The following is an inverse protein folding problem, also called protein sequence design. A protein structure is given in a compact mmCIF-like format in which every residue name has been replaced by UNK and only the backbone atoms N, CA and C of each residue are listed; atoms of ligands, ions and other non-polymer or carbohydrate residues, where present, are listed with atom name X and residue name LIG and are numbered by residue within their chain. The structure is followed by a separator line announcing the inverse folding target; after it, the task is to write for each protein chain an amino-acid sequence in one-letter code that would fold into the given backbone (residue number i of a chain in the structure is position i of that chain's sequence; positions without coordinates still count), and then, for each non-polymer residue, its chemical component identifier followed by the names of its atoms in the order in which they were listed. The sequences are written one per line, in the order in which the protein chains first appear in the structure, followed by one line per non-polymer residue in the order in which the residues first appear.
data_IF_136867200543
#
_entry.id   IF_136867200543
#
_cell.length_a   1.000
_cell.length_b   1.000
_cell.length_c   1.000
_cell.angle_alpha   90.00
_cell.angle_beta   90.00
_cell.angle_gamma   90.00
#
_symmetry.space_group_name_H-M   'P 1'
#
loop_
_entity.id
_entity.type
_entity.pdbx_description
1 polymer ?
#
# COMPACT_ATOMS: atom_id res chain seq x y z
N UNK A 1 -49.12 -64.17 -10.77
CA UNK A 1 -49.76 -63.03 -10.49
C UNK A 1 -49.34 -62.63 -9.28
N UNK A 2 -47.99 -62.14 -9.92
CA UNK A 2 -47.26 -61.53 -7.94
C UNK A 2 -46.79 -60.48 -7.99
N UNK A 3 -47.50 -59.44 -7.03
CA UNK A 3 -47.69 -58.02 -6.92
C UNK A 3 -46.35 -57.61 -6.69
N UNK A 4 -45.66 -56.79 -7.52
CA UNK A 4 -44.26 -56.21 -6.66
C UNK A 4 -44.68 -55.34 -6.09
N UNK A 5 -43.28 -55.39 -4.94
CA UNK A 5 -43.24 -54.80 -3.45
C UNK A 5 -43.00 -53.30 -3.75
N UNK A 6 -43.38 -52.19 -3.13
CA UNK A 6 -42.70 -51.37 -3.07
C UNK A 6 -41.59 -51.30 -2.53
N UNK A 7 -40.37 -50.49 -3.15
CA UNK A 7 -39.14 -50.08 -2.87
C UNK A 7 -39.27 -49.07 -1.88
N UNK A 8 -38.83 -49.02 -0.52
CA UNK A 8 -39.13 -48.17 0.27
C UNK A 8 -38.07 -47.63 0.30
N UNK A 9 -36.94 -46.10 -0.30
CA UNK A 9 -36.06 -45.51 -0.21
C UNK A 9 -35.55 -45.46 1.40
N UNK A 10 -34.53 -46.09 1.78
CA UNK A 10 -33.91 -46.64 3.09
C UNK A 10 -32.69 -44.55 3.20
N UNK A 11 -34.18 -43.85 3.90
CA UNK A 11 -33.45 -42.78 4.24
C UNK A 11 -32.49 -42.35 5.17
N UNK A 12 -31.31 -42.67 4.74
CA UNK A 12 -29.79 -42.48 5.80
C UNK A 12 -30.18 -41.11 6.36
N UNK A 13 -30.44 -41.09 7.93
CA UNK A 13 -30.73 -39.96 8.61
C UNK A 13 -29.38 -39.90 9.21
N UNK A 14 -28.98 -38.63 8.70
CA UNK A 14 -27.47 -38.27 9.07
C UNK A 14 -27.81 -37.93 10.88
N UNK A 15 -26.68 -38.42 11.72
CA UNK A 15 -27.24 -38.18 13.17
C UNK A 15 -26.66 -36.95 13.48
N UNK A 16 -27.42 -36.20 14.23
CA UNK A 16 -27.29 -34.40 14.89
C UNK A 16 -26.27 -34.21 14.99
N UNK A 17 -25.11 -35.20 15.85
CA UNK A 17 -23.89 -34.95 16.48
C UNK A 17 -22.73 -35.41 15.33
N UNK A 18 -23.07 -35.64 14.04
CA UNK A 18 -22.11 -35.42 12.99
C UNK A 18 -22.44 -34.19 12.30
N UNK A 19 -23.68 -33.07 12.29
CA UNK A 19 -23.91 -32.56 11.44
C UNK A 19 -23.06 -31.33 12.69
N UNK A 20 -23.31 -31.20 13.86
CA UNK A 20 -23.04 -30.39 15.19
C UNK A 20 -21.51 -30.28 14.63
N UNK A 21 -20.03 -31.40 14.47
CA UNK A 21 -19.36 -31.55 14.42
C UNK A 21 -18.65 -30.82 13.03
N UNK A 22 -19.83 -31.00 11.56
CA UNK A 22 -19.10 -30.87 10.98
C UNK A 22 -18.98 -29.02 10.75
N UNK A 23 -20.26 -28.49 11.20
CA UNK A 23 -20.14 -26.71 11.64
C UNK A 23 -18.87 -26.47 12.50
N UNK A 24 -19.05 -27.44 12.92
CA UNK A 24 -17.60 -26.41 14.25
C UNK A 24 -15.87 -26.78 13.28
N UNK A 25 -16.35 -27.74 12.79
CA UNK A 25 -14.86 -28.03 11.39
C UNK A 25 -15.16 -27.10 10.58
N UNK A 26 -16.12 -27.00 9.88
CA UNK A 26 -16.15 -25.48 8.92
C UNK A 26 -15.83 -24.47 9.46
N UNK A 27 -16.33 -24.14 10.73
CA UNK A 27 -15.91 -22.56 11.25
C UNK A 27 -14.57 -22.56 12.09
N UNK A 28 -13.79 -23.73 12.46
CA UNK A 28 -12.15 -23.24 12.40
C UNK A 28 -11.41 -23.39 10.76
N UNK A 29 -12.25 -24.45 10.29
CA UNK A 29 -11.48 -24.07 8.92
C UNK A 29 -11.41 -22.65 8.12
N UNK A 30 -12.65 -22.24 8.14
CA UNK A 30 -12.42 -20.61 7.59
C UNK A 30 -12.02 -19.67 8.45
N UNK A 31 -11.70 -19.86 9.88
CA UNK A 31 -11.17 -18.96 10.76
C UNK A 31 -9.68 -19.06 10.00
N UNK A 32 -9.00 -20.41 10.21
CA UNK A 32 -7.68 -20.72 9.88
C UNK A 32 -7.40 -19.99 8.64
N UNK A 33 -8.06 -20.51 7.29
CA UNK A 33 -7.83 -19.56 6.07
C UNK A 33 -8.12 -17.99 6.69
N UNK A 34 -8.96 -17.32 6.95
CA UNK A 34 -8.72 -16.06 6.60
C UNK A 34 -7.51 -15.94 7.58
N UNK A 35 -7.17 -16.69 8.96
CA UNK A 35 -6.30 -15.77 9.41
C UNK A 35 -4.46 -16.00 8.40
N UNK A 36 -4.47 -17.51 7.74
CA UNK A 36 -3.16 -17.14 6.59
C UNK A 36 -3.92 -16.66 5.66
N UNK A 37 -4.81 -16.08 5.46
CA UNK A 37 -4.55 -15.61 4.22
C UNK A 37 -3.98 -13.74 4.73
N UNK A 38 -4.56 -13.79 6.00
CA UNK A 38 -4.35 -12.36 6.58
C UNK A 38 -2.52 -12.20 7.01
N UNK A 39 -2.33 -12.89 7.51
CA UNK A 39 -0.34 -13.32 7.41
C UNK A 39 0.13 -13.40 5.96
N UNK A 40 0.11 -13.43 4.76
CA UNK A 40 0.26 -13.82 3.60
C UNK A 40 0.41 -12.65 3.34
N UNK A 41 -1.11 -11.56 3.50
CA UNK A 41 -0.71 -10.49 2.39
C UNK A 41 -0.40 -9.36 3.26
N UNK A 42 -0.67 -9.40 4.74
CA UNK A 42 -0.75 -7.79 4.90
C UNK A 42 0.41 -7.89 5.96
N UNK A 43 1.51 -9.01 6.25
CA UNK A 43 2.14 -9.50 6.93
C UNK A 43 3.51 -8.60 6.51
N UNK A 44 4.08 -9.10 4.95
CA UNK A 44 5.48 -8.30 4.50
C UNK A 44 5.71 -7.35 4.66
N UNK A 45 4.82 -6.16 4.51
CA UNK A 45 5.18 -4.66 4.95
C UNK A 45 5.23 -4.23 6.58
N UNK A 46 4.66 -5.16 7.10
CA UNK A 46 4.51 -4.88 8.64
C UNK A 46 5.86 -4.65 9.46
N UNK A 47 7.28 -4.82 9.30
CA UNK A 47 8.13 -4.30 9.52
C UNK A 47 8.66 -2.81 9.26
N UNK A 48 8.37 -2.33 8.20
CA UNK A 48 8.46 -1.14 7.13
C UNK A 48 7.22 -0.13 8.02
N UNK A 49 5.89 -0.56 8.11
CA UNK A 49 5.14 -0.07 8.51
C UNK A 49 5.43 0.41 10.39
N UNK A 50 5.75 -0.61 10.84
CA UNK A 50 6.01 -0.42 12.53
C UNK A 50 6.96 0.58 12.66
N UNK A 51 8.35 0.70 11.86
CA UNK A 51 9.21 1.42 11.86
C UNK A 51 8.93 2.94 11.64
N UNK A 52 8.02 3.07 10.49
CA UNK A 52 7.76 4.33 9.95
C UNK A 52 6.58 4.89 10.93
N UNK A 53 6.20 4.23 12.25
CA UNK A 53 5.13 4.53 13.08
C UNK A 53 6.34 5.12 14.37
N UNK A 54 7.57 4.31 14.50
CA UNK A 54 8.40 4.63 16.06
C UNK A 54 8.92 5.89 15.18
N UNK A 55 9.42 5.95 13.97
CA UNK A 55 9.85 7.64 13.73
C UNK A 55 8.77 8.47 13.72
N UNK A 56 7.45 8.58 13.23
CA UNK A 56 6.64 9.12 12.84
C UNK A 56 5.32 8.85 13.85
N UNK A 57 5.52 9.25 15.12
CA UNK A 57 3.81 8.69 15.97
C UNK A 57 2.97 9.32 15.35
N UNK A 58 1.84 8.57 15.47
CA UNK A 58 0.37 9.29 14.77
C UNK A 58 0.38 8.85 13.35
N UNK A 59 0.95 8.95 12.57
CA UNK A 59 0.95 8.87 11.02
C UNK A 59 0.46 8.01 10.67
N UNK A 60 0.06 6.65 11.25
CA UNK A 60 -0.72 5.67 10.77
C UNK A 60 -0.76 5.12 9.06
N UNK A 61 0.72 4.38 8.47
CA UNK A 61 1.17 4.54 7.82
C UNK A 61 0.95 3.12 7.10
N UNK A 62 0.02 2.87 5.93
CA UNK A 62 -0.23 2.01 4.69
C UNK A 62 0.45 1.73 3.65
N UNK A 63 1.02 1.04 3.25
CA UNK A 63 2.07 0.16 2.86
C UNK A 63 1.13 -0.71 2.00
N UNK A 64 1.25 -0.53 1.10
CA UNK A 64 0.79 -1.35 -0.56
C UNK A 64 2.17 -1.49 -1.55
N UNK A 65 2.50 -3.24 -2.20
CA UNK A 65 3.16 -3.07 -2.63
C UNK A 65 3.41 -4.23 -3.98
N UNK A 66 3.66 -4.40 -5.06
CA UNK A 66 3.71 -5.32 -6.12
C UNK A 66 3.74 -4.89 -7.84
N UNK A 67 3.56 -5.76 -8.20
CA UNK A 67 3.47 -5.67 -9.77
C UNK A 67 1.88 -5.36 -10.34
N UNK A 68 1.70 -4.75 -10.39
CA UNK A 68 -0.32 -3.70 -11.08
C UNK A 68 -0.63 -5.22 -11.93
N UNK A 69 0.65 -5.78 -12.61
CA UNK A 69 -0.09 -7.22 -14.08
C UNK A 69 1.43 -7.62 -13.52
N UNK A 70 1.47 -9.60 -13.20
CA UNK A 70 2.65 -10.10 -13.52
C UNK A 70 3.16 -10.95 -14.53
N UNK A 71 2.00 -10.66 -15.68
CA UNK A 71 1.99 -11.10 -16.73
C UNK A 71 2.54 -10.25 -17.70
N UNK A 72 2.79 -8.92 -17.43
CA UNK A 72 3.28 -8.26 -18.09
C UNK A 72 4.57 -7.25 -17.87
N UNK A 73 6.08 -6.64 -18.20
CA UNK A 73 6.86 -6.31 -17.81
C UNK A 73 6.58 -4.76 -17.23
N UNK A 74 5.40 -5.34 -16.26
CA UNK A 74 5.29 -3.40 -15.62
C UNK A 74 5.88 -3.32 -14.39
N UNK A 75 6.66 -2.29 -13.96
CA UNK A 75 7.20 -2.05 -12.74
C UNK A 75 6.84 -2.56 -11.20
N UNK A 76 7.80 -2.92 -10.40
CA UNK A 76 7.32 -3.20 -8.97
C UNK A 76 7.17 -1.66 -8.67
N UNK A 77 5.78 -1.18 -7.86
CA UNK A 77 5.80 -0.43 -7.25
C UNK A 77 5.43 -0.39 -5.60
N UNK A 78 6.03 -0.09 -4.97
CA UNK A 78 5.67 0.70 -3.83
C UNK A 78 5.13 1.70 -3.36
N UNK A 79 3.84 2.06 -3.33
CA UNK A 79 2.93 3.00 -2.46
C UNK A 79 3.11 3.00 -0.92
N UNK A 80 3.10 3.97 -0.04
CA UNK A 80 3.48 4.37 0.95
C UNK A 80 2.12 5.37 1.47
N UNK A 81 0.90 5.12 1.74
CA UNK A 81 0.22 6.51 2.33
C UNK A 81 0.50 6.78 3.94
N UNK A 82 0.70 8.32 4.16
CA UNK A 82 1.18 8.33 5.99
C UNK A 82 0.54 9.68 6.30
N UNK A 83 -0.17 9.66 7.01
CA UNK A 83 -1.10 11.19 7.84
C UNK A 83 -0.06 11.74 8.49
N UNK A 84 -0.15 13.46 8.21
CA UNK A 84 0.80 14.13 8.95
C UNK A 84 -0.72 14.75 9.56
N UNK A 85 0.48 15.90 10.81
CA UNK A 85 -0.06 17.17 11.34
C UNK A 85 0.31 18.24 10.55
N UNK A 86 1.43 18.24 10.08
CA UNK A 86 1.37 19.54 8.85
C UNK A 86 0.23 19.87 7.63
N UNK A 87 0.01 21.02 7.12
CA UNK A 87 -0.56 20.61 6.22
C UNK A 87 0.07 20.81 4.90
N UNK A 88 0.42 19.68 4.44
CA UNK A 88 0.83 19.26 2.97
C UNK A 88 1.15 20.69 1.80
N UNK A 89 -0.25 21.09 1.78
CA UNK A 89 -0.19 22.19 1.00
C UNK A 89 -0.01 24.25 1.24
N UNK A 90 0.54 23.69 2.93
CA UNK A 90 1.25 25.09 3.05
C UNK A 90 2.22 25.22 2.46
N UNK A 91 2.82 26.61 1.91
CA UNK A 91 3.57 26.97 1.49
C UNK A 91 4.84 27.77 2.01
N UNK A 92 4.38 27.41 3.39
CA UNK A 92 5.53 28.44 4.77
C UNK A 92 7.04 27.47 4.37
N UNK A 93 8.21 27.79 4.47
CA UNK A 93 9.42 27.49 4.63
C UNK A 93 9.77 25.91 5.31
N UNK A 94 9.25 26.21 6.57
CA UNK A 94 9.13 24.88 7.67
C UNK A 94 8.11 24.14 7.65
N UNK A 95 7.24 24.44 6.90
CA UNK A 95 5.99 22.71 6.23
C UNK A 95 6.98 22.52 5.03
N UNK A 96 7.84 23.13 3.95
CA UNK A 96 8.55 21.88 3.20
C UNK A 96 9.38 21.92 3.42
N UNK A 97 10.40 22.58 4.38
CA UNK A 97 11.73 21.57 5.30
C UNK A 97 10.86 20.24 5.86
N UNK A 98 10.16 20.23 6.60
CA UNK A 98 9.70 19.14 7.24
C UNK A 98 9.25 17.82 6.59
N UNK A 99 8.35 18.18 5.16
CA UNK A 99 7.90 17.86 4.36
C UNK A 99 8.79 16.98 3.59
N UNK A 100 10.00 17.58 3.36
CA UNK A 100 11.11 16.97 2.32
C UNK A 100 11.93 16.09 3.66
N UNK A 101 11.78 16.66 4.64
CA UNK A 101 12.66 15.21 5.86
C UNK A 101 12.01 14.05 6.12
N UNK A 102 10.81 14.26 5.93
CA UNK A 102 9.59 13.11 6.41
C UNK A 102 9.91 12.30 4.85
N UNK A 103 9.85 12.80 3.90
CA UNK A 103 9.76 11.71 2.47
C UNK A 103 11.07 11.25 2.58
N UNK A 104 12.28 11.82 2.57
CA UNK A 104 13.42 11.17 2.57
C UNK A 104 13.95 10.59 3.58
N UNK A 105 13.16 10.75 4.66
CA UNK A 105 12.81 9.59 5.69
C UNK A 105 12.76 8.13 5.54
N UNK A 106 11.15 8.49 5.11
CA UNK A 106 10.04 7.27 4.84
C UNK A 106 10.97 6.57 3.70
N UNK A 107 11.59 7.40 2.36
CA UNK A 107 12.09 6.78 1.38
C UNK A 107 13.21 5.76 1.79
N UNK A 108 14.40 6.34 2.88
CA UNK A 108 15.44 5.46 3.44
C UNK A 108 14.76 4.35 4.15
N UNK A 109 13.94 4.43 4.97
CA UNK A 109 13.04 3.23 5.37
C UNK A 109 12.67 2.21 4.33
N UNK A 110 11.99 2.94 3.40
CA UNK A 110 11.08 1.54 2.21
C UNK A 110 12.42 1.20 1.56
N UNK A 111 13.64 1.45 1.56
CA UNK A 111 14.81 0.88 0.65
C UNK A 111 15.03 -0.12 1.48
N UNK A 112 15.38 0.14 3.19
CA UNK A 112 16.27 -0.88 3.47
C UNK A 112 15.00 -2.02 4.28
N UNK A 113 13.64 -1.74 4.68
CA UNK A 113 12.63 -2.56 5.15
C UNK A 113 11.98 -2.83 3.99
N UNK A 114 11.66 -2.78 2.64
CA UNK A 114 10.78 -3.18 2.10
C UNK A 114 11.51 -4.68 0.97
N UNK A 115 10.15 -5.88 1.78
CA UNK A 115 10.79 -6.94 0.92
C UNK A 115 10.44 -6.91 -0.21
N UNK A 116 10.54 -5.84 -1.42
CA UNK A 116 10.67 -5.87 -2.79
C UNK A 116 11.75 -6.33 -3.56
N UNK A 117 12.88 -7.10 -4.05
CA UNK A 117 13.67 -7.29 -4.56
C UNK A 117 14.22 -6.77 -5.95
N UNK A 118 12.89 -6.23 -6.80
CA UNK A 118 12.43 -5.80 -7.98
C UNK A 118 11.98 -4.69 -8.03
N UNK A 119 12.23 -3.06 -6.61
CA UNK A 119 11.80 -2.29 -6.83
C UNK A 119 11.85 -1.15 -7.89
N UNK A 120 11.12 -0.90 -8.12
CA UNK A 120 11.17 0.21 -9.02
C UNK A 120 10.64 1.71 -9.24
N UNK A 121 10.29 1.61 -8.26
CA UNK A 121 9.21 2.75 -8.22
C UNK A 121 8.89 3.21 -7.02
N UNK A 122 9.10 4.04 -6.28
CA UNK A 122 8.35 4.14 -4.69
C UNK A 122 7.37 5.32 -4.97
N UNK A 123 6.17 5.37 -4.15
CA UNK A 123 5.11 6.38 -4.45
C UNK A 123 4.94 6.51 -2.68
N UNK A 124 5.15 8.23 -2.16
CA UNK A 124 4.89 8.77 -1.15
C UNK A 124 3.69 9.70 -1.22
N UNK A 125 2.52 8.93 0.03
CA UNK A 125 1.38 10.18 -0.43
C UNK A 125 1.10 10.78 0.84
N UNK A 126 1.68 12.05 1.48
CA UNK A 126 1.66 12.49 2.45
C UNK A 126 0.06 12.89 2.53
N UNK A 127 -0.89 13.20 3.82
CA UNK A 127 -2.03 13.42 3.96
C UNK A 127 -2.30 14.18 5.33
N UNK A 128 -3.04 14.85 5.59
CA UNK A 128 -3.92 15.88 6.21
C UNK A 128 -5.15 15.32 6.55
N UNK A 129 -5.84 15.40 7.02
CA UNK A 129 -7.24 15.21 7.23
C UNK A 129 -7.53 16.85 8.07
N UNK A 130 -8.49 17.27 7.27
CA UNK A 130 -8.95 19.21 8.04
C UNK A 130 -9.99 19.27 8.57
N UNK A 131 -10.83 18.02 7.86
CA UNK A 131 -12.37 17.58 8.60
C UNK A 131 -12.78 16.77 8.07
N UNK A 132 -14.25 15.89 8.30
CA UNK A 132 -14.54 14.81 8.37
C UNK A 132 -14.39 14.45 6.51
N UNK A 133 -14.37 15.14 5.92
CA UNK A 133 -14.66 15.15 3.84
C UNK A 133 -13.09 16.08 3.57
N UNK A 134 -12.74 16.84 4.42
CA UNK A 134 -11.33 17.66 3.57
C UNK A 134 -9.99 17.23 4.03
N UNK A 135 -9.42 16.54 2.74
CA UNK A 135 -8.12 15.81 2.94
C UNK A 135 -7.07 16.44 1.81
N UNK A 136 -6.38 17.18 2.32
CA UNK A 136 -4.97 17.99 1.67
C UNK A 136 -3.92 17.07 1.85
N UNK A 137 -3.75 16.98 0.52
CA UNK A 137 -2.78 15.44 0.07
C UNK A 137 -1.41 16.26 -1.16
N UNK A 138 -0.18 15.68 -0.84
CA UNK A 138 0.53 16.08 -1.57
C UNK A 138 1.55 14.50 -1.79
N UNK A 139 1.79 14.36 -3.15
CA UNK A 139 2.49 12.97 -3.21
C UNK A 139 3.29 12.79 -4.56
N UNK A 140 4.29 12.03 -4.00
CA UNK A 140 5.91 12.25 -4.55
C UNK A 140 6.12 11.01 -5.23
N UNK A 141 6.92 10.94 -6.48
CA UNK A 141 7.53 9.74 -6.59
C UNK A 141 9.02 9.68 -7.04
N UNK A 142 9.68 8.57 -6.84
CA UNK A 142 11.10 8.05 -7.44
C UNK A 142 10.91 7.09 -7.96
N UNK A 143 12.07 7.32 -9.20
CA UNK A 143 12.17 6.24 -10.10
C UNK A 143 13.40 5.50 -9.93
N UNK A 144 13.38 4.46 -8.96
CA UNK A 144 14.72 3.80 -9.15
C UNK A 144 15.90 3.51 -9.79
N UNK A 145 15.08 3.16 -10.91
CA UNK A 145 15.71 3.17 -12.56
C UNK A 145 16.33 4.13 -13.26
N UNK A 146 15.63 5.13 -12.89
CA UNK A 146 16.05 6.55 -13.34
C UNK A 146 17.06 7.27 -12.87
N UNK A 147 16.62 6.98 -11.72
CA UNK A 147 17.43 7.74 -10.78
C UNK A 147 16.98 7.86 -9.40
N UNK A 148 17.52 9.04 -8.39
CA UNK A 148 17.16 8.96 -7.49
C UNK A 148 16.49 9.97 -6.42
N UNK A 149 16.17 11.02 -7.79
CA UNK A 149 15.46 12.28 -7.67
C UNK A 149 14.04 11.89 -7.43
N UNK A 150 13.59 13.04 -6.23
CA UNK A 150 11.84 12.61 -5.70
C UNK A 150 11.40 13.93 -7.34
N UNK A 151 10.59 13.24 -7.47
CA UNK A 151 9.62 14.45 -8.31
C UNK A 151 7.95 14.39 -7.54
N UNK A 152 7.44 15.95 -7.90
CA UNK A 152 6.01 15.85 -7.23
C UNK A 152 4.83 14.76 -8.28
N UNK A 153 3.82 14.07 -7.95
CA UNK A 153 2.56 13.71 -9.12
C UNK A 153 1.90 14.04 -9.04
N UNK A 154 0.80 13.88 -9.53
CA UNK A 154 -0.82 14.50 -9.63
C UNK A 154 -1.42 13.35 -9.27
N UNK A 155 -2.94 13.74 -9.14
CA UNK A 155 -3.74 12.44 -8.99
C UNK A 155 -3.78 10.91 -10.12
N UNK A 156 -3.43 11.36 -10.80
CA UNK A 156 -3.19 10.64 -12.28
C UNK A 156 -2.19 10.44 -12.04
N UNK A 157 -0.86 10.76 -11.60
CA UNK A 157 0.71 9.94 -10.99
C UNK A 157 1.13 10.36 -12.06
N UNK A 158 0.83 12.00 -12.47
CA UNK A 158 1.65 12.04 -13.92
C UNK A 158 2.62 13.39 -13.09
N UNK A 159 3.59 13.55 -13.21
CA UNK A 159 4.59 14.39 -13.11
C UNK A 159 4.10 16.15 -13.03
N UNK A 160 4.08 16.66 -12.01
CA UNK A 160 3.76 18.18 -11.91
C UNK A 160 5.30 18.82 -12.55
N UNK A 161 5.20 19.58 -13.57
CA UNK A 161 6.25 20.31 -13.89
C UNK A 161 6.31 21.88 -13.57
N UNK A 162 6.80 21.69 -11.80
CA UNK A 162 7.25 23.12 -11.30
C UNK A 162 7.80 23.38 -12.09
N UNK A 163 6.69 24.42 -13.13
CA UNK A 163 7.93 25.88 -13.64
C UNK A 163 8.20 26.65 -12.60
N UNK A 164 9.70 26.46 -12.32
CA UNK A 164 10.51 27.27 -11.30
C UNK A 164 12.00 27.21 -10.82
N UNK A 165 12.82 27.82 -11.68
CA UNK A 165 13.63 28.21 -11.50
C UNK A 165 15.17 27.56 -11.71
N UNK A 166 16.14 28.06 -12.43
CA UNK A 166 17.49 27.66 -12.81
C UNK A 166 17.88 27.14 -13.74
N UNK A 167 17.32 27.22 -15.00
CA UNK A 167 18.31 27.08 -15.98
C UNK A 167 19.27 28.29 -16.09
N UNK A 168 20.27 28.32 -15.31
CA UNK A 168 21.79 29.03 -15.77
C UNK A 168 21.62 28.94 -17.02
N UNK A 169 21.39 30.02 -18.06
CA UNK A 169 22.11 29.89 -18.95
C UNK A 169 23.84 30.44 -18.99
N UNK A 170 24.62 29.55 -19.57
CA UNK A 170 26.07 30.18 -19.60
C UNK A 170 25.87 30.89 -20.61
N UNK A 171 26.52 32.46 -19.69
CA UNK A 171 26.36 33.63 -21.20
C UNK A 171 27.68 33.41 -22.50
N UNK A 172 27.05 33.26 -23.25
CA UNK A 172 27.98 32.97 -24.74
C UNK A 172 28.18 34.30 -24.73
N UNK A 173 29.80 34.93 -24.20
CA UNK A 173 30.17 36.24 -24.68
C UNK A 173 31.13 35.62 -25.71
N UNK A 174 30.76 36.44 -27.27
CA UNK A 174 31.23 36.30 -28.46
C UNK A 174 31.90 37.75 -28.67
N UNK A 175 32.77 37.73 -29.21
CA UNK A 175 33.65 39.40 -29.44
C UNK A 175 33.27 39.68 -30.09
#
# INVERSE_FOLDING_TARGET
MSDPQPIVPTERTVSGRWLVVGMFVMGITLTSLLYAYSKLHLGPFRPLQDAIVSEFPGSAPRVDGGKKKPSKNTPTILRILVKTEIDPLSKTEESEQQLIFMRKRIGELALEKAPLPDLSVLEIHIYKLLKEVEIHKRSYRMDLKAGTDWFEIDQRGAPILTNGVDSGEPGTSIP
#
